data_IF_044528360846
#
_entry.id   IF_044528360846
#
_cell.length_a   1.000
_cell.length_b   1.000
_cell.length_c   1.000
_cell.angle_alpha   90.00
_cell.angle_beta   90.00
_cell.angle_gamma   90.00
#
_symmetry.space_group_name_H-M   'P 1'
#
loop_
_entity.id
_entity.type
_entity.pdbx_description
1 polymer ?
#
# COMPACT_ATOMS: atom_id res chain seq x y z
N UNK A 1 8.51 -1.36 -0.44
CA UNK A 1 8.05 -0.53 -0.07
C UNK A 1 6.68 -0.57 1.15
N UNK A 2 5.43 -0.80 0.36
CA UNK A 2 4.07 -0.94 1.21
C UNK A 2 3.98 -1.98 2.27
N UNK A 3 5.03 -3.59 2.56
CA UNK A 3 4.44 -4.39 3.44
C UNK A 3 5.20 -3.39 4.48
N UNK A 4 5.96 -2.86 3.92
CA UNK A 4 6.71 -1.70 5.50
C UNK A 4 6.28 -0.77 6.44
N UNK A 5 4.88 -0.06 5.21
CA UNK A 5 4.62 1.07 5.32
C UNK A 5 3.35 0.14 6.48
N UNK A 6 2.49 -0.99 5.93
CA UNK A 6 1.54 -1.62 6.64
C UNK A 6 1.61 -1.69 7.97
N UNK A 7 3.27 -2.47 8.21
CA UNK A 7 3.78 -2.92 9.58
C UNK A 7 4.26 -1.67 10.22
N UNK A 8 4.46 -0.08 10.20
CA UNK A 8 4.53 0.84 10.58
C UNK A 8 3.08 1.53 10.81
N UNK A 9 2.70 1.23 10.14
CA UNK A 9 0.74 1.84 10.71
C UNK A 9 0.40 0.65 11.85
N UNK A 10 0.43 -0.27 11.70
CA UNK A 10 0.39 -1.36 12.68
C UNK A 10 0.96 -0.97 14.23
N UNK A 11 2.14 -1.07 14.33
CA UNK A 11 2.97 -0.67 15.18
C UNK A 11 2.34 0.55 15.91
N UNK A 12 1.94 1.51 15.03
CA UNK A 12 1.66 2.92 15.79
C UNK A 12 0.44 2.96 16.20
N UNK A 13 -0.28 2.21 15.76
CA UNK A 13 -1.75 1.72 16.65
C UNK A 13 -1.49 0.83 17.82
N UNK A 14 -1.02 0.22 17.69
CA UNK A 14 -0.75 -0.90 18.79
C UNK A 14 0.16 -0.24 20.26
N UNK A 15 0.23 0.93 20.07
CA UNK A 15 1.07 1.71 21.37
C UNK A 15 -0.64 1.83 22.11
N UNK A 16 -1.69 2.04 21.81
CA UNK A 16 -2.62 2.06 22.46
C UNK A 16 -3.74 1.24 22.37
N UNK A 17 -4.05 0.32 21.57
CA UNK A 17 -4.84 -0.56 21.45
C UNK A 17 -4.01 -2.32 22.12
N UNK A 18 -4.59 -2.19 23.27
CA UNK A 18 -3.77 -3.71 23.92
C UNK A 18 -4.91 -4.70 23.55
N UNK A 19 -4.64 -6.26 23.68
CA UNK A 19 -5.18 -7.44 23.36
C UNK A 19 -6.32 -7.10 22.17
N UNK A 20 -6.07 -6.71 21.31
CA UNK A 20 -6.65 -6.90 19.51
C UNK A 20 -5.92 -6.82 18.44
N UNK A 21 -6.56 -7.65 17.80
CA UNK A 21 -6.12 -7.74 15.93
C UNK A 21 -5.62 -6.76 15.52
N UNK A 22 -5.31 -5.85 14.78
CA UNK A 22 -4.70 -4.39 14.31
C UNK A 22 -4.55 -5.12 12.54
N UNK A 23 -5.52 -5.05 11.95
CA UNK A 23 -5.46 -5.21 10.40
C UNK A 23 -4.30 -3.49 9.90
N UNK A 24 -3.96 -3.36 8.73
CA UNK A 24 -2.86 -2.67 8.38
C UNK A 24 -3.15 -2.56 6.87
N UNK A 25 -3.30 -1.72 5.91
CA UNK A 25 -2.41 -1.58 4.36
C UNK A 25 -1.81 -1.12 4.04
N UNK A 26 -1.09 -0.87 2.72
CA UNK A 26 -0.76 0.29 2.33
C UNK A 26 -0.47 -0.19 0.77
N UNK A 27 -0.54 0.68 -0.12
CA UNK A 27 -0.18 0.02 -1.78
C UNK A 27 0.19 1.14 -2.52
N UNK A 28 1.03 0.41 -3.23
CA UNK A 28 2.02 1.70 -4.49
C UNK A 28 1.70 0.51 -5.32
N UNK A 29 1.32 1.58 -6.58
CA UNK A 29 0.79 1.72 -7.99
C UNK A 29 2.94 1.75 -8.42
N UNK A 30 2.73 1.13 -9.83
CA UNK A 30 4.10 1.48 -10.40
C UNK A 30 3.79 1.04 -11.81
N UNK A 31 4.02 1.97 -12.85
CA UNK A 31 4.03 1.84 -14.60
C UNK A 31 5.37 2.46 -14.82
N UNK A 32 5.83 1.39 -15.87
CA UNK A 32 7.57 1.60 -16.31
C UNK A 32 8.64 2.26 -15.00
N UNK A 33 8.69 1.47 -14.14
CA UNK A 33 9.45 1.63 -13.26
C UNK A 33 9.39 2.88 -11.97
N UNK A 34 7.92 3.57 -12.16
CA UNK A 34 7.82 4.97 -12.00
C UNK A 34 6.51 4.74 -10.65
N UNK A 35 6.73 4.84 -9.38
CA UNK A 35 5.84 4.94 -8.36
C UNK A 35 4.73 6.04 -8.52
N UNK A 36 3.43 5.83 -9.25
CA UNK A 36 2.58 7.20 -8.89
C UNK A 36 1.85 7.00 -7.85
N UNK A 37 2.30 8.59 -7.21
CA UNK A 37 1.67 9.55 -6.64
C UNK A 37 0.42 9.56 -6.76
N UNK A 38 0.21 10.57 -5.67
CA UNK A 38 -1.10 11.17 -5.39
C UNK A 38 -1.23 12.37 -6.30
N UNK A 39 -2.42 12.32 -7.34
CA UNK A 39 -1.84 13.40 -8.43
C UNK A 39 -1.98 15.35 -7.44
N UNK A 40 -2.65 15.28 -6.55
CA UNK A 40 -2.90 16.68 -5.79
C UNK A 40 -3.39 18.06 -6.58
N UNK A 41 -3.13 18.09 -7.99
CA UNK A 41 -4.34 18.73 -8.67
C UNK A 41 -4.88 17.69 -10.01
N UNK A 42 -5.65 18.96 -10.85
CA UNK A 42 -6.49 17.84 -11.85
C UNK A 42 -5.16 17.82 -13.52
N UNK A 43 -4.68 18.96 -13.31
CA UNK A 43 -3.53 18.66 -14.23
C UNK A 43 -2.57 17.71 -14.02
N UNK A 44 -2.29 17.85 -12.74
CA UNK A 44 -1.44 16.58 -12.63
C UNK A 44 -1.95 15.37 -12.88
N UNK A 45 -3.22 14.99 -12.01
CA UNK A 45 -3.86 13.89 -12.48
C UNK A 45 -4.42 13.68 -14.15
N UNK A 46 -4.27 14.27 -14.96
CA UNK A 46 -4.45 14.26 -16.09
C UNK A 46 -2.88 13.74 -17.11
N UNK A 47 -2.04 14.44 -16.44
CA UNK A 47 -0.23 13.87 -16.82
C UNK A 47 -0.18 12.29 -16.70
N UNK A 48 -0.98 11.74 -15.37
CA UNK A 48 -0.32 10.74 -14.93
C UNK A 48 -1.38 9.75 -15.86
N UNK A 49 -2.93 10.31 -16.42
CA UNK A 49 -3.62 9.14 -16.86
C UNK A 49 -3.18 9.23 -18.55
N UNK A 50 -2.51 10.27 -18.64
CA UNK A 50 -2.16 10.17 -20.43
C UNK A 50 -0.81 9.31 -20.05
N UNK A 51 0.01 9.51 -19.02
CA UNK A 51 1.16 8.68 -18.64
C UNK A 51 1.38 7.10 -18.85
N UNK A 52 0.03 6.66 -17.85
CA UNK A 52 -0.46 5.61 -18.01
C UNK A 52 -1.18 4.79 -18.84
N UNK A 53 -1.85 5.08 -20.16
CA UNK A 53 -2.46 5.20 -21.05
C UNK A 53 -1.22 3.78 -21.67
N UNK A 54 -2.33 2.75 -22.25
CA UNK A 54 -1.99 1.48 -22.88
C UNK A 54 -0.79 1.37 -22.27
N UNK A 55 -0.81 1.09 -21.11
CA UNK A 55 0.13 0.84 -20.11
C UNK A 55 0.41 -0.46 -18.97
N UNK A 56 0.84 -1.30 -18.84
CA UNK A 56 0.77 -2.26 -17.31
C UNK A 56 1.11 -1.10 -16.30
N UNK A 57 -0.05 -1.30 -14.95
CA UNK A 57 0.34 -0.79 -13.99
C UNK A 57 0.07 -1.90 -12.68
N UNK A 58 1.45 -1.73 -11.60
CA UNK A 58 1.64 -3.11 -11.01
C UNK A 58 1.29 -2.45 -9.59
N UNK A 59 0.14 -2.71 -9.34
CA UNK A 59 -0.21 -2.56 -7.66
C UNK A 59 0.81 -3.91 -6.68
N UNK A 60 1.50 -3.41 -5.99
CA UNK A 60 2.09 -4.18 -4.93
C UNK A 60 1.17 -3.55 -3.32
N UNK A 61 0.20 -4.59 -2.96
CA UNK A 61 -0.28 -3.98 -1.64
C UNK A 61 0.60 -4.76 -0.32
N UNK A 62 0.52 -4.13 0.21
CA UNK A 62 1.54 -4.53 1.39
C UNK A 62 0.28 -4.98 2.43
N UNK A 63 -0.33 -6.02 3.30
CA UNK A 63 -1.41 -6.21 4.51
C UNK A 63 0.13 -6.49 6.09
N UNK A 64 -0.33 -5.74 6.94
CA UNK A 64 -0.18 -6.51 8.20
C UNK A 64 -1.28 -7.14 8.87
N UNK A 65 -1.13 -8.04 9.40
CA UNK A 65 -2.15 -8.06 10.98
C UNK A 65 -1.02 -8.23 12.09
N UNK A 66 -1.48 -7.81 12.88
CA UNK A 66 -1.01 -7.65 14.25
C UNK A 66 -1.55 -7.81 15.57
N UNK A 67 -1.40 -9.09 16.16
CA UNK A 67 -1.84 -9.58 17.12
C UNK A 67 -1.35 -8.56 18.20
N UNK A 68 -1.58 -8.28 18.56
CA UNK A 68 -1.51 -7.32 20.22
C UNK A 68 -1.29 -7.77 21.49
N UNK A 69 -1.98 -8.88 21.72
CA UNK A 69 -1.93 -10.06 22.71
C UNK A 69 -0.89 -10.65 22.48
N UNK A 70 -0.56 -11.26 22.10
CA UNK A 70 0.63 -12.35 21.33
C UNK A 70 1.72 -12.06 20.91
N UNK A 71 1.58 -10.46 20.98
CA UNK A 71 2.65 -9.66 20.16
C UNK A 71 3.38 -10.47 18.54
N UNK A 72 2.61 -10.98 17.81
CA UNK A 72 2.46 -11.92 16.70
C UNK A 72 2.42 -10.96 15.37
N UNK A 73 3.09 -10.99 14.98
CA UNK A 73 3.08 -10.01 13.43
C UNK A 73 3.51 -10.93 11.94
N UNK A 74 2.25 -11.18 11.45
CA UNK A 74 1.74 -11.30 10.12
C UNK A 74 1.59 -10.18 9.24
N UNK A 75 2.79 -10.71 7.90
CA UNK A 75 2.81 -9.81 6.54
C UNK A 75 2.20 -10.38 5.39
N UNK A 76 1.32 -9.88 4.75
CA UNK A 76 1.20 -10.30 3.19
C UNK A 76 1.59 -9.48 1.87
N UNK A 77 2.02 -10.05 0.86
CA UNK A 77 2.44 -9.07 -0.39
C UNK A 77 1.34 -9.59 -1.03
N UNK A 78 0.39 -8.80 -1.95
CA UNK A 78 -0.27 -8.94 -2.85
C UNK A 78 -0.06 -8.24 -4.05
N UNK A 79 0.45 -8.76 -5.22
CA UNK A 79 0.54 -8.05 -6.37
C UNK A 79 -0.31 -8.05 -7.70
N UNK A 80 -0.82 -7.08 -8.57
CA UNK A 80 -1.84 -7.05 -9.09
C UNK A 80 -1.61 -6.19 -10.36
N UNK A 81 -1.41 -7.27 -11.82
CA UNK A 81 -1.12 -6.31 -12.72
C UNK A 81 -2.56 -5.80 -13.47
N UNK A 82 -3.03 -4.63 -14.21
CA UNK A 82 -3.72 -3.74 -14.70
C UNK A 82 -3.30 -3.50 -16.30
N UNK A 83 -3.57 -4.26 -17.35
CA UNK A 83 -3.12 -3.78 -18.23
C UNK A 83 -4.83 -3.08 -18.87
N UNK A 84 -4.55 -1.88 -19.13
CA UNK A 84 -5.67 -0.79 -19.58
C UNK A 84 -5.87 -1.31 -21.49
#
# INVERSE_FOLDING_TARGET
>A
MAPRLANLKAKKISNSNSNSIIICSDVCAVCDDKVLGKPGTKENAAKILSFISEKEIIFYNGTCIFDTYNRNISKIIHIRNINK
#
